data_IF_203400665496
#
_entry.id   IF_203400665496
#
_cell.length_a   1.000
_cell.length_b   1.000
_cell.length_c   1.000
_cell.angle_alpha   90.00
_cell.angle_beta   90.00
_cell.angle_gamma   90.00
#
_symmetry.space_group_name_H-M   'P 1'
#
loop_
_entity.id
_entity.type
_entity.pdbx_description
1 polymer ?
#
# COMPACT_ATOMS: atom_id res chain seq x y z
N UNK A 1 -0.01 -74.42 -9.75
CA UNK A 1 0.53 -73.15 -10.03
C UNK A 1 -0.84 -72.01 -10.13
N UNK A 2 -0.78 -71.08 -9.00
CA UNK A 2 -0.17 -69.96 -8.91
C UNK A 2 -0.32 -69.05 -10.54
N UNK A 3 -1.17 -68.09 -10.25
CA UNK A 3 -1.43 -66.86 -9.96
C UNK A 3 -2.16 -66.05 -10.49
N UNK A 4 -3.53 -65.82 -10.21
CA UNK A 4 -4.19 -64.29 -9.86
C UNK A 4 -3.53 -63.25 -10.38
N UNK A 5 -4.89 -62.50 -11.62
CA UNK A 5 -4.06 -60.89 -11.45
C UNK A 5 -5.17 -60.21 -10.77
N UNK A 6 -4.70 -59.40 -10.46
CA UNK A 6 -5.29 -58.05 -9.35
C UNK A 6 -5.09 -56.66 -10.06
N UNK A 7 -5.79 -56.05 -10.00
CA UNK A 7 -5.67 -54.62 -10.58
C UNK A 7 -4.92 -53.64 -9.81
N UNK A 8 -4.31 -52.84 -10.93
CA UNK A 8 -3.08 -51.44 -10.40
C UNK A 8 -3.61 -50.75 -10.95
N UNK A 9 -4.09 -49.25 -10.66
CA UNK A 9 -4.43 -47.98 -10.73
C UNK A 9 -2.90 -47.29 -11.11
N UNK A 10 -3.26 -46.64 -12.26
CA UNK A 10 -2.04 -45.73 -12.99
C UNK A 10 -1.98 -44.24 -12.39
N UNK A 11 -1.25 -43.68 -11.25
CA UNK A 11 -1.18 -42.62 -11.31
C UNK A 11 0.01 -41.96 -12.26
N UNK A 12 0.23 -40.65 -12.90
CA UNK A 12 0.78 -40.29 -13.99
C UNK A 12 1.99 -39.42 -13.19
N UNK A 13 3.45 -39.76 -13.50
CA UNK A 13 4.71 -38.91 -13.47
C UNK A 13 5.06 -37.83 -12.52
N UNK A 14 5.75 -37.86 -11.86
CA UNK A 14 5.85 -36.71 -11.00
C UNK A 14 6.78 -35.39 -12.44
N UNK A 15 6.94 -34.40 -12.53
CA UNK A 15 8.17 -33.92 -13.46
C UNK A 15 9.07 -32.77 -12.26
N UNK A 16 9.99 -33.35 -12.54
CA UNK A 16 12.18 -32.88 -12.49
C UNK A 16 11.99 -31.82 -11.44
N UNK A 17 12.77 -31.55 -10.55
CA UNK A 17 13.55 -31.17 -9.76
C UNK A 17 14.60 -29.96 -10.29
N UNK A 18 13.85 -28.54 -9.68
CA UNK A 18 14.76 -27.36 -10.35
C UNK A 18 14.44 -26.64 -9.42
N UNK A 19 15.96 -25.70 -8.97
CA UNK A 19 16.06 -25.04 -7.86
C UNK A 19 15.52 -25.01 -6.15
N UNK A 20 16.49 -25.91 -5.88
CA UNK A 20 16.99 -25.62 -4.50
C UNK A 20 18.25 -25.68 -4.19
N UNK A 21 18.94 -24.67 -3.71
CA UNK A 21 20.03 -24.06 -3.25
C UNK A 21 20.09 -22.82 -2.85
N UNK A 22 19.61 -22.34 -2.32
CA UNK A 22 20.10 -20.92 -1.60
C UNK A 22 19.89 -20.77 0.40
N UNK A 23 20.25 -21.96 1.16
CA UNK A 23 20.33 -22.25 2.20
C UNK A 23 21.31 -23.66 2.96
N UNK A 24 21.91 -23.31 3.31
CA UNK A 24 22.58 -24.45 4.14
C UNK A 24 22.14 -24.64 4.82
N UNK A 25 20.91 -24.51 5.76
CA UNK A 25 20.73 -25.37 7.08
C UNK A 25 21.01 -26.63 7.35
N UNK A 26 22.21 -27.35 7.65
CA UNK A 26 22.27 -28.30 8.44
C UNK A 26 21.23 -28.40 9.81
N UNK A 27 19.90 -28.73 9.56
CA UNK A 27 19.01 -29.70 10.23
C UNK A 27 19.82 -30.26 11.65
N UNK A 28 20.35 -30.51 12.84
CA UNK A 28 20.61 -31.24 13.58
C UNK A 28 19.52 -31.48 14.47
N UNK A 29 18.45 -32.43 14.48
CA UNK A 29 17.85 -32.56 15.48
C UNK A 29 18.16 -32.95 16.93
N UNK A 30 16.89 -32.71 17.66
CA UNK A 30 17.26 -33.07 19.66
C UNK A 30 17.77 -31.57 20.08
N UNK A 31 17.06 -30.59 20.43
CA UNK A 31 17.24 -29.81 21.54
C UNK A 31 16.35 -30.15 22.56
N UNK A 32 15.81 -30.23 24.05
CA UNK A 32 15.05 -30.04 24.63
C UNK A 32 14.99 -28.71 25.24
N UNK A 33 13.50 -28.29 25.59
CA UNK A 33 13.11 -26.74 26.25
C UNK A 33 14.39 -26.58 27.31
N UNK A 34 14.52 -25.35 27.35
CA UNK A 34 15.56 -25.14 28.10
C UNK A 34 14.37 -24.17 29.11
N UNK A 35 14.38 -24.09 30.43
CA UNK A 35 13.54 -23.33 30.90
C UNK A 35 13.36 -21.88 31.07
N UNK A 36 12.44 -20.94 31.04
CA UNK A 36 12.20 -19.67 30.95
C UNK A 36 12.05 -18.86 32.32
N UNK A 37 13.78 -19.06 32.53
CA UNK A 37 14.37 -18.08 33.52
C UNK A 37 16.13 -17.64 33.45
N UNK A 38 15.78 -16.23 33.26
CA UNK A 38 16.87 -15.38 32.91
C UNK A 38 16.60 -14.09 31.64
N UNK A 39 15.20 -13.77 31.34
CA UNK A 39 15.33 -12.89 30.52
C UNK A 39 15.20 -11.47 31.25
N UNK A 40 16.59 -11.32 31.78
CA UNK A 40 17.38 -10.01 32.57
C UNK A 40 18.12 -9.36 31.67
N UNK A 41 18.26 -9.24 30.44
CA UNK A 41 19.13 -8.59 29.66
C UNK A 41 17.99 -7.41 28.73
N UNK A 42 18.19 -6.05 29.72
CA UNK A 42 17.35 -4.90 29.16
C UNK A 42 17.15 -5.41 27.45
N UNK A 43 16.37 -5.50 26.62
CA UNK A 43 15.81 -4.89 25.57
C UNK A 43 15.43 -3.49 25.41
N UNK A 44 16.22 -2.38 25.41
CA UNK A 44 16.27 -1.23 25.09
C UNK A 44 15.17 -0.49 23.80
N UNK A 45 14.66 -1.55 23.03
CA UNK A 45 13.77 -1.50 22.32
C UNK A 45 12.09 -1.83 22.83
N UNK A 46 11.95 -2.62 23.99
CA UNK A 46 10.96 -2.94 24.59
C UNK A 46 9.95 -3.69 23.34
N UNK A 47 10.98 -4.67 22.66
CA UNK A 47 10.19 -5.82 21.91
C UNK A 47 10.88 -6.79 21.76
N UNK A 48 10.95 -7.93 20.77
CA UNK A 48 12.12 -9.24 20.88
C UNK A 48 13.31 -9.08 20.46
N UNK A 49 13.91 -7.29 19.48
CA UNK A 49 14.78 -7.38 19.20
C UNK A 49 15.81 -6.86 20.02
N UNK A 50 16.84 -8.32 20.20
CA UNK A 50 18.19 -7.88 20.83
C UNK A 50 19.62 -6.84 20.03
N UNK A 51 19.63 -6.06 20.38
CA UNK A 51 20.56 -4.87 19.73
C UNK A 51 22.01 -5.17 20.64
N UNK A 52 23.03 -5.17 19.86
CA UNK A 52 24.60 -5.36 20.67
C UNK A 52 25.50 -3.94 20.38
N UNK A 53 24.41 -2.83 19.99
CA UNK A 53 24.95 -1.82 20.08
C UNK A 53 25.23 -1.08 21.67
N UNK A 54 26.37 -0.51 21.76
CA UNK A 54 26.44 -0.14 23.10
C UNK A 54 26.56 -1.15 24.42
N UNK A 55 26.57 -2.46 24.07
CA UNK A 55 26.74 -3.15 24.95
C UNK A 55 28.04 -3.62 25.24
N UNK A 56 28.29 -4.25 26.36
CA UNK A 56 29.94 -4.44 26.49
C UNK A 56 30.27 -5.82 26.27
N UNK A 57 31.39 -6.41 25.98
CA UNK A 57 32.66 -6.84 24.84
C UNK A 57 31.62 -8.64 24.67
N UNK A 58 31.74 -8.48 26.69
CA UNK A 58 31.49 -10.12 27.11
C UNK A 58 29.88 -10.23 26.70
N UNK A 59 28.91 -9.29 26.78
CA UNK A 59 27.13 -9.54 26.22
C UNK A 59 27.34 -9.42 24.99
N UNK A 60 27.86 -8.76 23.89
CA UNK A 60 28.32 -8.76 22.59
C UNK A 60 28.87 -10.60 21.66
N UNK A 61 29.69 -10.87 22.74
CA UNK A 61 30.50 -11.98 22.48
C UNK A 61 29.21 -13.02 22.91
N UNK A 62 28.35 -13.23 24.20
CA UNK A 62 27.69 -14.20 24.38
C UNK A 62 26.46 -14.16 23.35
N UNK A 63 25.83 -13.09 22.53
CA UNK A 63 24.36 -12.66 21.83
C UNK A 63 25.23 -13.82 20.14
N UNK A 64 26.88 -13.53 20.14
CA UNK A 64 26.87 -14.06 18.97
C UNK A 64 27.07 -15.59 18.44
N UNK A 65 27.56 -16.08 20.17
CA UNK A 65 27.59 -17.37 20.39
C UNK A 65 26.58 -17.97 20.32
N UNK A 66 24.98 -17.95 20.83
CA UNK A 66 24.02 -18.25 20.53
C UNK A 66 22.81 -17.87 19.01
N UNK A 67 23.44 -17.21 18.45
CA UNK A 67 23.46 -16.93 16.92
C UNK A 67 23.91 -18.07 16.04
N UNK A 68 25.41 -18.42 16.31
CA UNK A 68 26.24 -19.06 15.76
C UNK A 68 25.79 -20.99 15.92
N UNK A 69 25.94 -20.90 17.48
CA UNK A 69 26.00 -22.57 17.99
C UNK A 69 24.73 -23.04 18.04
N UNK A 70 23.52 -22.35 18.59
CA UNK A 70 22.43 -22.90 19.33
C UNK A 70 21.32 -22.40 17.71
N UNK A 71 21.70 -21.34 16.63
CA UNK A 71 20.51 -21.35 16.05
C UNK A 71 19.33 -20.32 16.07
N UNK A 72 19.07 -20.25 17.74
CA UNK A 72 18.06 -19.48 18.67
C UNK A 72 17.99 -18.34 17.81
N UNK A 73 18.83 -17.90 17.68
CA UNK A 73 19.07 -16.11 17.12
C UNK A 73 19.34 -16.20 15.93
N UNK A 74 18.24 -15.27 14.99
CA UNK A 74 18.40 -14.86 13.74
C UNK A 74 18.94 -13.68 14.03
N UNK A 75 20.35 -13.30 12.61
CA UNK A 75 21.02 -12.03 12.50
C UNK A 75 19.85 -11.06 11.42
N UNK A 76 19.42 -10.63 11.96
CA UNK A 76 18.44 -9.47 11.15
C UNK A 76 19.21 -8.37 10.60
N UNK A 77 20.15 -7.69 11.06
CA UNK A 77 21.15 -6.36 10.55
C UNK A 77 22.66 -6.78 11.20
N UNK A 78 23.79 -5.70 10.97
CA UNK A 78 24.72 -5.88 11.92
C UNK A 78 24.60 -5.67 13.35
N UNK A 79 24.53 -6.75 13.93
CA UNK A 79 24.95 -6.33 15.66
C UNK A 79 23.18 -6.17 16.42
N UNK A 80 22.43 -6.71 15.26
CA UNK A 80 20.76 -6.55 15.34
C UNK A 80 19.97 -8.55 15.37
N UNK A 81 19.33 -8.89 16.17
CA UNK A 81 19.11 -9.90 16.33
C UNK A 81 17.79 -10.41 16.60
N UNK A 82 17.25 -11.07 16.28
CA UNK A 82 15.70 -11.69 17.11
C UNK A 82 16.00 -13.11 17.29
N UNK A 83 14.67 -13.34 18.14
CA UNK A 83 14.50 -15.30 18.78
C UNK A 83 14.26 -16.01 17.48
N UNK A 84 14.67 -16.84 17.10
CA UNK A 84 13.81 -17.94 15.60
C UNK A 84 12.40 -17.55 15.70
N UNK A 85 12.00 -18.26 16.95
CA UNK A 85 10.68 -17.86 17.05
C UNK A 85 9.47 -16.98 17.00
N UNK A 86 10.40 -15.92 17.24
CA UNK A 86 9.16 -14.54 16.83
C UNK A 86 9.56 -13.86 15.37
N UNK A 87 10.53 -14.94 14.69
CA UNK A 87 10.46 -14.45 12.98
C UNK A 87 9.22 -14.81 12.35
N UNK A 88 8.96 -13.05 11.79
CA UNK A 88 7.52 -13.36 11.22
C UNK A 88 7.80 -13.96 9.83
N UNK A 89 6.48 -14.39 9.40
CA UNK A 89 5.99 -15.40 8.02
C UNK A 89 5.61 -13.96 7.07
N UNK A 90 4.69 -13.68 7.30
CA UNK A 90 4.21 -12.90 6.53
C UNK A 90 4.59 -11.39 6.12
N UNK A 91 5.01 -10.94 4.62
CA UNK A 91 5.75 -10.01 4.26
C UNK A 91 5.65 -8.56 5.16
N UNK A 92 4.27 -8.27 4.80
CA UNK A 92 4.07 -6.86 5.90
C UNK A 92 4.95 -7.11 7.18
N UNK A 93 4.93 -7.91 8.01
CA UNK A 93 5.42 -8.65 9.37
C UNK A 93 7.01 -8.21 8.93
N UNK A 94 7.40 -8.93 7.92
CA UNK A 94 8.89 -8.71 7.86
C UNK A 94 9.49 -7.57 7.50
N UNK A 95 8.55 -6.81 6.65
CA UNK A 95 9.31 -5.23 6.69
C UNK A 95 8.80 -4.21 7.16
N UNK A 96 8.03 -4.52 8.73
CA UNK A 96 8.14 -3.69 9.94
C UNK A 96 9.07 -3.85 11.10
N UNK A 97 9.53 -5.59 10.60
CA UNK A 97 10.77 -6.00 11.58
C UNK A 97 12.19 -5.46 10.95
N UNK A 98 11.86 -5.43 9.47
CA UNK A 98 13.23 -4.80 8.68
C UNK A 98 13.48 -3.20 9.42
N UNK A 99 12.54 -2.33 9.18
CA UNK A 99 12.17 -0.82 9.50
C UNK A 99 12.99 -0.60 10.64
N UNK A 100 12.20 -2.06 11.96
CA UNK A 100 12.34 -1.30 13.42
C UNK A 100 13.77 -1.81 13.57
N UNK A 101 14.61 -3.30 12.69
CA UNK A 101 15.67 -3.43 13.72
C UNK A 101 16.92 -2.21 12.63
N UNK A 102 16.86 -1.69 11.55
CA UNK A 102 17.63 -0.52 11.17
C UNK A 102 17.60 0.57 12.17
N UNK A 103 15.86 1.27 12.87
CA UNK A 103 16.34 2.26 13.85
C UNK A 103 16.67 1.90 14.85
N UNK A 104 16.69 0.63 15.48
CA UNK A 104 17.15 0.54 16.60
C UNK A 104 18.93 0.04 16.35
N UNK A 105 19.40 0.05 15.22
CA UNK A 105 20.70 -0.05 14.65
C UNK A 105 21.47 1.89 14.67
N UNK A 106 20.46 2.35 14.58
CA UNK A 106 20.81 3.70 14.29
C UNK A 106 20.24 4.86 15.12
N UNK A 107 20.24 4.45 16.38
CA UNK A 107 19.69 4.75 17.63
C UNK A 107 18.84 6.83 17.44
N UNK A 108 20.52 7.25 16.88
CA UNK A 108 20.10 8.47 16.25
C UNK A 108 18.50 9.06 15.49
N UNK A 109 18.57 7.78 15.00
CA UNK A 109 17.73 8.44 13.62
C UNK A 109 16.27 8.22 13.60
N UNK A 110 15.70 8.66 12.77
CA UNK A 110 13.74 8.29 12.97
C UNK A 110 13.46 8.26 11.81
N UNK A 111 12.67 7.24 11.63
CA UNK A 111 11.89 6.50 10.35
C UNK A 111 11.48 7.55 9.48
N UNK A 112 11.39 7.75 8.43
CA UNK A 112 11.00 8.73 7.70
C UNK A 112 10.26 8.42 5.97
N UNK A 113 9.79 8.99 5.59
CA UNK A 113 8.92 8.71 4.17
C UNK A 113 8.71 7.44 3.98
N UNK A 114 8.82 6.83 2.98
CA UNK A 114 8.11 5.29 2.87
C UNK A 114 8.16 4.60 3.65
N UNK A 115 9.19 4.09 4.38
CA UNK A 115 9.14 3.45 5.73
C UNK A 115 8.13 3.57 6.43
N UNK A 116 8.59 5.74 7.01
CA UNK A 116 7.07 5.91 7.74
C UNK A 116 5.71 5.72 7.34
N UNK A 117 5.65 5.70 6.11
CA UNK A 117 4.22 5.79 5.00
C UNK A 117 3.39 4.28 5.72
N UNK A 118 4.16 3.32 5.55
CA UNK A 118 4.34 1.84 5.49
C UNK A 118 4.14 1.96 7.35
N UNK A 119 4.71 1.87 8.34
CA UNK A 119 4.50 1.91 9.31
C UNK A 119 3.05 3.14 9.91
N UNK A 120 2.35 4.05 9.29
CA UNK A 120 1.47 4.92 9.60
C UNK A 120 0.30 4.11 8.73
N UNK A 121 0.40 2.78 8.10
CA UNK A 121 -0.55 2.15 7.23
C UNK A 121 -0.90 2.78 6.09
N UNK A 122 -0.37 3.78 5.61
CA UNK A 122 -0.50 4.42 4.47
C UNK A 122 -0.58 3.49 3.79
N UNK A 123 -1.69 3.79 2.27
CA UNK A 123 -1.74 2.87 0.84
C UNK A 123 -0.63 2.94 0.38
N UNK A 124 -0.15 1.82 -0.34
CA UNK A 124 0.81 1.66 -1.62
C UNK A 124 0.15 1.18 -3.00
N UNK A 125 1.07 1.91 -3.76
CA UNK A 125 0.82 1.29 -4.98
C UNK A 125 0.11 0.15 -5.50
N UNK A 126 -0.65 -0.17 -6.42
CA UNK A 126 -0.53 -1.75 -7.28
C UNK A 126 1.32 -2.21 -7.42
N UNK A 127 1.89 -1.52 -7.76
CA UNK A 127 3.07 -2.00 -8.50
C UNK A 127 4.00 -2.22 -7.25
N UNK A 128 3.99 -1.40 -6.08
CA UNK A 128 4.21 -0.66 -4.91
C UNK A 128 4.17 -2.58 -3.83
N UNK A 129 2.68 -2.74 -4.10
CA UNK A 129 2.28 -4.15 -3.38
C UNK A 129 2.38 -5.23 -3.95
N UNK A 130 2.94 -5.18 -5.43
CA UNK A 130 3.11 -6.41 -5.98
C UNK A 130 4.66 -6.67 -6.68
N UNK A 131 5.13 -5.76 -5.91
CA UNK A 131 6.81 -6.27 -6.14
C UNK A 131 6.96 -7.17 -4.49
N UNK A 132 8.03 -7.93 -5.54
CA UNK A 132 8.73 -9.00 -4.69
C UNK A 132 9.84 -8.74 -3.99
N UNK A 133 10.91 -7.58 -4.02
CA UNK A 133 11.43 -6.80 -3.37
C UNK A 133 11.31 -6.21 -2.10
N UNK A 134 11.69 -6.35 -1.05
CA UNK A 134 12.10 -5.60 0.14
C UNK A 134 11.89 -3.86 -0.80
N UNK A 135 11.27 -2.99 -0.06
CA UNK A 135 11.45 -1.91 -0.55
C UNK A 135 12.59 -0.88 0.21
N UNK A 136 13.63 0.02 -0.16
CA UNK A 136 14.64 0.43 1.34
C UNK A 136 14.47 0.96 2.23
N UNK A 137 14.62 0.94 3.28
CA UNK A 137 14.67 1.14 4.23
C UNK A 137 15.11 3.13 4.53
N UNK A 138 13.79 3.78 4.54
CA UNK A 138 14.59 5.29 5.23
C UNK A 138 14.67 5.92 6.49
N UNK A 139 15.86 6.27 6.72
CA UNK A 139 16.12 6.72 7.58
C UNK A 139 16.54 8.41 7.64
N UNK A 140 15.95 9.17 8.46
CA UNK A 140 16.40 10.58 8.53
C UNK A 140 17.50 11.31 9.77
N UNK A 141 18.30 11.57 9.43
CA UNK A 141 19.01 12.51 10.89
C UNK A 141 19.49 13.95 10.12
N UNK A 142 19.44 14.85 11.65
CA UNK A 142 19.93 16.14 11.31
C UNK A 142 21.19 16.56 11.02
N UNK A 143 21.91 15.40 11.50
CA UNK A 143 23.80 16.12 11.79
C UNK A 143 24.68 15.34 10.34
N UNK A 144 24.11 14.89 9.53
CA UNK A 144 24.36 14.50 8.24
C UNK A 144 24.20 15.19 7.13
N UNK A 145 25.60 15.92 6.77
CA UNK A 145 25.57 17.05 5.63
C UNK A 145 24.58 16.29 3.96
N UNK A 146 24.70 14.98 3.84
CA UNK A 146 24.79 14.38 2.50
C UNK A 146 23.46 12.76 2.98
N UNK A 147 22.87 12.38 1.89
CA UNK A 147 22.10 11.50 1.91
C UNK A 147 23.45 10.38 1.57
N UNK A 148 22.95 9.27 2.81
CA UNK A 148 24.18 7.92 2.27
C UNK A 148 23.26 6.69 2.23
N UNK A 149 23.85 5.79 1.73
CA UNK A 149 23.46 4.60 1.69
C UNK A 149 24.00 3.45 2.14
N UNK A 150 23.53 2.41 3.04
CA UNK A 150 24.23 1.65 3.69
C UNK A 150 22.99 0.03 2.57
N UNK A 151 24.37 -0.83 2.50
CA UNK A 151 23.79 -1.56 1.59
C UNK A 151 24.68 -2.78 2.39
N UNK A 152 23.11 -4.04 3.02
CA UNK A 152 23.28 -5.36 3.35
C UNK A 152 22.93 -6.37 3.02
N UNK A 153 23.41 -7.35 2.58
CA UNK A 153 23.23 -8.33 1.67
C UNK A 153 21.67 -8.65 1.17
N UNK A 154 20.96 -8.41 1.72
CA UNK A 154 19.40 -8.55 1.34
C UNK A 154 18.95 -6.77 1.89
N UNK A 155 19.06 -6.04 2.18
CA UNK A 155 18.20 -4.89 2.62
C UNK A 155 19.29 -3.72 2.29
N UNK A 156 18.59 -2.21 1.49
CA UNK A 156 18.96 -0.65 1.15
C UNK A 156 18.75 -0.26 2.36
N UNK A 157 19.31 0.64 2.99
CA UNK A 157 19.23 1.85 3.93
C UNK A 157 19.53 2.73 3.34
N UNK A 158 18.31 3.82 3.33
CA UNK A 158 18.69 5.11 2.77
C UNK A 158 18.48 6.35 3.89
N UNK A 159 19.35 7.10 3.97
CA UNK A 159 19.53 7.79 4.80
C UNK A 159 19.47 9.32 4.36
N UNK A 160 18.45 9.66 4.94
CA UNK A 160 18.16 11.13 4.60
C UNK A 160 18.30 12.07 5.22
N UNK A 161 18.28 13.53 4.84
CA UNK A 161 18.92 14.67 5.87
C UNK A 161 17.37 14.98 6.07
N UNK A 162 16.86 15.40 7.18
CA UNK A 162 15.38 16.14 8.27
C UNK A 162 15.87 17.47 8.80
N UNK A 163 14.93 18.10 9.03
CA UNK A 163 14.90 18.99 9.54
C UNK A 163 14.71 19.09 10.94
N UNK A 164 15.52 19.89 11.84
CA UNK A 164 15.26 19.91 13.28
C UNK A 164 13.41 19.83 13.33
N UNK A 165 13.05 20.63 12.52
CA UNK A 165 10.99 20.64 12.80
C UNK A 165 10.82 18.90 12.73
N UNK A 166 11.11 18.32 11.77
CA UNK A 166 10.92 16.82 11.56
C UNK A 166 11.22 16.47 12.95
N UNK A 167 12.53 16.06 13.52
CA UNK A 167 13.65 15.67 14.63
C UNK A 167 12.22 16.23 15.92
N UNK A 168 11.70 17.24 16.34
CA UNK A 168 10.93 17.91 17.21
C UNK A 168 9.70 17.20 16.91
N UNK A 169 8.98 16.92 15.98
CA UNK A 169 7.86 16.44 15.83
C UNK A 169 7.49 14.97 15.30
N UNK A 170 8.50 14.23 15.76
CA UNK A 170 8.59 13.06 15.41
C UNK A 170 7.88 12.26 16.47
N UNK A 171 7.25 11.27 16.55
CA UNK A 171 6.18 10.17 17.55
C UNK A 171 7.01 8.88 17.58
N UNK A 172 7.31 8.88 19.06
CA UNK A 172 7.58 7.35 19.21
C UNK A 172 6.31 6.40 18.70
N UNK A 173 6.76 5.27 18.09
CA UNK A 173 5.55 4.65 18.18
C UNK A 173 6.26 3.20 18.27
N UNK A 174 5.20 2.32 18.72
CA UNK A 174 5.15 0.93 19.23
C UNK A 174 4.82 0.43 17.79
N UNK A 175 5.72 -0.67 17.42
CA UNK A 175 6.10 -2.19 16.76
C UNK A 175 5.85 -2.90 17.00
N UNK A 176 5.49 -4.31 16.84
CA UNK A 176 5.43 -5.90 17.55
C UNK A 176 7.01 -5.93 17.81
N UNK A 177 7.67 -5.29 17.15
CA UNK A 177 9.11 -6.16 17.23
C UNK A 177 9.82 -4.57 18.16
N UNK A 178 9.53 -3.54 18.30
CA UNK A 178 9.90 -2.60 19.92
C UNK A 178 9.10 -1.32 19.45
N UNK A 179 9.83 -0.22 19.89
CA UNK A 179 9.35 1.29 19.88
C UNK A 179 10.70 1.82 19.25
N UNK A 180 10.37 2.74 18.32
CA UNK A 180 11.21 3.82 17.34
C UNK A 180 10.27 5.54 17.03
N UNK A 181 11.37 6.05 16.67
CA UNK A 181 10.98 7.38 16.72
C UNK A 181 10.63 7.27 15.12
N UNK A 182 9.29 7.96 14.57
CA UNK A 182 8.75 7.94 13.04
C UNK A 182 8.71 9.30 12.96
N UNK A 183 8.36 9.86 11.53
CA UNK A 183 8.31 11.08 11.63
C UNK A 183 6.57 11.08 11.31
N UNK A 184 5.85 12.15 11.95
CA UNK A 184 4.32 12.24 12.22
C UNK A 184 3.91 12.04 10.95
N UNK A 185 2.34 12.09 10.91
CA UNK A 185 1.71 11.45 10.14
C UNK A 185 1.70 12.54 8.89
N UNK A 186 1.82 13.99 8.82
CA UNK A 186 1.96 15.38 8.07
C UNK A 186 3.32 15.47 7.82
N UNK A 187 4.34 15.12 8.23
CA UNK A 187 5.51 15.02 8.17
C UNK A 187 6.12 14.30 7.46
N UNK A 188 5.30 12.50 7.09
CA UNK A 188 5.73 11.70 6.84
C UNK A 188 4.87 12.20 5.26
N UNK A 189 3.73 12.53 4.74
CA UNK A 189 3.01 13.47 3.48
C UNK A 189 3.76 14.14 3.05
N UNK A 190 4.45 15.23 3.30
CA UNK A 190 5.08 16.25 2.87
C UNK A 190 6.89 15.45 2.07
N UNK A 191 7.09 14.53 3.12
CA UNK A 191 8.13 13.49 2.61
C UNK A 191 8.14 12.76 1.56
N UNK A 192 6.85 12.47 1.20
CA UNK A 192 6.59 11.55 0.32
C UNK A 192 6.02 12.34 -1.33
N UNK A 193 5.76 13.71 -1.04
CA UNK A 193 5.36 14.60 -1.85
C UNK A 193 6.86 15.16 -2.68
N UNK A 194 8.10 15.51 -1.46
CA UNK A 194 9.03 15.63 -1.92
C UNK A 194 10.44 14.55 -2.67
N UNK A 195 10.07 13.43 -2.29
CA UNK A 195 11.45 12.49 -2.06
C UNK A 195 10.63 11.29 -3.29
N UNK A 196 9.71 11.15 -3.42
CA UNK A 196 8.38 9.86 -3.94
C UNK A 196 8.38 9.92 -5.09
N UNK A 197 8.33 9.18 -5.90
CA UNK A 197 7.36 8.88 -7.14
C UNK A 197 6.12 10.04 -7.42
N UNK A 198 5.39 10.39 -7.96
CA UNK A 198 4.47 11.40 -7.66
C UNK A 198 3.15 10.73 -7.52
N UNK A 199 2.61 9.14 -8.03
CA UNK A 199 1.93 8.30 -7.92
C UNK A 199 1.56 7.43 -6.67
N UNK A 200 3.11 7.22 -6.21
CA UNK A 200 3.17 6.78 -4.64
C UNK A 200 2.53 7.88 -3.48
N UNK A 201 3.30 8.91 -4.19
CA UNK A 201 2.66 10.09 -2.83
C UNK A 201 1.70 10.41 -3.31
N UNK A 202 0.83 10.51 -4.07
CA UNK A 202 -0.67 11.15 -4.53
C UNK A 202 -1.60 10.04 -3.43
N UNK A 203 -1.39 8.64 -4.20
CA UNK A 203 -1.80 7.39 -3.12
C UNK A 203 -1.77 7.42 -1.56
N UNK A 204 -0.88 7.70 -1.27
CA UNK A 204 -0.35 7.51 0.18
C UNK A 204 -1.09 8.60 0.68
N UNK A 205 -0.71 10.16 0.37
CA UNK A 205 -1.22 11.35 0.78
C UNK A 205 -2.49 11.25 0.67
N UNK A 206 -3.62 10.86 -0.12
CA UNK A 206 -5.04 10.71 -0.40
C UNK A 206 -5.50 9.57 0.89
N UNK A 207 -4.51 8.54 0.96
CA UNK A 207 -5.75 7.56 1.86
C UNK A 207 -5.27 8.52 3.69
N UNK A 208 -4.29 9.01 3.64
CA UNK A 208 -3.73 9.75 4.95
C UNK A 208 -5.12 11.08 4.90
N UNK A 209 -5.43 12.02 3.88
CA UNK A 209 -6.09 12.77 4.38
C UNK A 209 -7.41 12.34 4.55
N UNK A 210 -7.96 11.25 4.29
CA UNK A 210 -9.06 10.74 4.42
C UNK A 210 -9.19 10.22 5.79
N UNK A 211 -8.04 9.25 6.39
CA UNK A 211 -7.71 8.39 7.56
C UNK A 211 -7.72 9.28 8.93
N UNK A 212 -7.58 10.95 8.06
CA UNK A 212 -7.17 11.95 9.22
C UNK A 212 -8.38 13.15 9.02
N UNK A 213 -9.17 12.94 8.43
CA UNK A 213 -10.55 13.75 8.19
C UNK A 213 -9.84 15.37 7.47
N UNK A 214 -8.44 15.09 7.20
CA UNK A 214 -8.20 16.44 7.23
C UNK A 214 -8.63 17.77 6.44
N UNK A 215 -8.70 18.43 6.09
CA UNK A 215 -9.04 20.03 5.51
C UNK A 215 -7.63 19.46 4.10
N UNK A 216 -8.73 19.63 3.44
CA UNK A 216 -7.79 19.86 1.87
C UNK A 216 -6.50 21.11 2.19
N UNK A 217 -6.64 21.89 2.67
CA UNK A 217 -5.13 23.22 3.24
C UNK A 217 -4.67 22.57 4.28
N UNK A 218 -4.31 21.20 4.20
CA UNK A 218 -3.71 20.42 5.35
C UNK A 218 -2.46 20.95 5.15
N UNK A 219 -2.10 20.16 3.90
CA UNK A 219 -0.93 20.13 2.78
C UNK A 219 -0.70 21.15 2.03
N UNK A 220 0.21 22.13 2.35
CA UNK A 220 0.31 23.38 2.57
C UNK A 220 1.81 23.69 1.07
N UNK A 221 1.76 24.33 -0.18
CA UNK A 221 2.84 24.15 -0.83
C UNK A 221 3.98 25.13 -0.28
N UNK A 222 3.49 26.38 0.67
CA UNK A 222 4.64 26.97 1.57
C UNK A 222 5.35 26.05 2.18
N UNK A 223 4.91 25.00 2.90
CA UNK A 223 5.62 24.31 4.00
C UNK A 223 6.99 23.99 3.39
N UNK A 224 6.67 23.56 1.75
CA UNK A 224 7.62 23.18 1.16
C UNK A 224 8.82 23.76 0.14
N UNK A 225 8.69 25.27 0.22
CA UNK A 225 9.16 25.98 -0.21
C UNK A 225 10.99 25.73 0.42
N UNK A 226 11.85 26.04 -0.97
CA UNK A 226 12.92 25.48 -1.02
C UNK A 226 13.64 24.33 -0.75
N UNK A 227 12.92 23.36 -0.97
CA UNK A 227 13.18 21.89 -0.94
C UNK A 227 13.43 21.17 -2.33
N UNK A 228 14.10 20.33 -2.16
CA UNK A 228 14.44 19.55 -3.58
C UNK A 228 13.15 18.71 -3.63
N UNK A 229 12.99 18.76 -4.72
CA UNK A 229 11.33 18.24 -5.32
C UNK A 229 10.47 18.53 -5.02
N UNK A 230 10.14 19.99 -4.66
CA UNK A 230 9.24 21.08 -4.92
C UNK A 230 8.46 21.14 -6.16
N UNK A 231 9.09 21.14 -7.48
CA UNK A 231 8.26 20.96 -8.31
C UNK A 231 7.21 19.98 -8.78
N UNK A 232 7.76 18.46 -8.07
CA UNK A 232 7.32 17.68 -8.14
C UNK A 232 5.89 17.49 -7.13
N UNK A 233 5.97 18.10 -6.06
CA UNK A 233 5.11 18.22 -4.72
C UNK A 233 3.97 19.22 -5.26
N UNK A 234 4.32 20.24 -5.79
CA UNK A 234 3.32 21.40 -6.74
C UNK A 234 2.77 20.23 -7.75
N UNK A 235 3.47 19.79 -8.33
CA UNK A 235 2.38 18.83 -9.55
C UNK A 235 1.59 18.12 -8.67
N UNK A 236 1.91 16.87 -7.96
CA UNK A 236 0.96 15.75 -7.26
C UNK A 236 0.17 16.40 -6.41
N UNK A 237 0.10 17.82 -5.56
CA UNK A 237 -1.11 18.31 -4.87
C UNK A 237 -1.92 18.97 -5.40
N UNK A 238 -1.61 19.67 -7.36
CA UNK A 238 -2.96 19.54 -8.30
C UNK A 238 -3.67 18.30 -8.24
N UNK A 239 -3.17 17.23 -8.57
CA UNK A 239 -4.03 15.66 -8.73
C UNK A 239 -4.26 15.64 -7.12
N UNK A 240 -4.11 15.89 -6.30
CA UNK A 240 -4.50 15.35 -4.97
C UNK A 240 -6.07 16.30 -4.35
N UNK A 241 -6.60 14.92 -4.66
CA UNK A 241 -8.16 15.42 -3.75
C UNK A 241 -8.68 14.63 -2.80
N UNK A 242 -9.55 14.62 -1.31
CA UNK A 242 -9.82 13.75 -0.57
C UNK A 242 -10.93 13.24 -1.21
N UNK A 243 -10.94 13.29 -2.15
CA UNK A 243 -12.59 12.06 -3.02
C UNK A 243 -12.59 10.92 -3.07
N UNK A 244 -10.98 10.57 -3.84
CA UNK A 244 -11.01 8.79 -3.74
C UNK A 244 -11.21 8.70 -2.72
N UNK A 245 -11.95 7.28 -2.57
CA UNK A 245 -12.53 7.06 -1.32
C UNK A 245 -11.70 5.48 -1.10
N UNK A 246 -10.77 4.99 -1.99
CA UNK A 246 -9.78 4.16 -2.27
C UNK A 246 -8.29 4.63 -3.23
N UNK A 247 -7.32 3.62 -2.28
CA UNK A 247 -6.11 3.42 -3.22
C UNK A 247 -6.41 3.47 -4.82
N UNK A 248 -6.99 2.29 -5.05
CA UNK A 248 -7.42 2.49 -6.58
C UNK A 248 -7.97 3.28 -7.38
N UNK A 249 -9.35 4.27 -7.17
CA UNK A 249 -9.73 5.40 -7.33
C UNK A 249 -8.63 6.71 -7.81
N UNK A 250 -7.52 6.22 -6.77
CA UNK A 250 -6.30 7.68 -6.50
C UNK A 250 -5.58 6.82 -8.02
N UNK A 251 -5.20 6.04 -8.09
CA UNK A 251 -4.51 5.58 -9.18
C UNK A 251 -5.12 5.35 -10.45
N UNK A 252 -6.21 4.86 -10.78
CA UNK A 252 -7.58 5.36 -11.99
C UNK A 252 -7.39 6.33 -12.20
N UNK A 253 -7.55 7.37 -11.42
CA UNK A 253 -7.29 8.80 -11.44
C UNK A 253 -6.22 9.63 -12.05
N UNK A 254 -5.03 9.16 -11.44
CA UNK A 254 -3.80 9.25 -11.99
C UNK A 254 -3.25 8.58 -13.70
N UNK A 255 -4.06 7.73 -13.91
CA UNK A 255 -4.14 7.24 -15.17
C UNK A 255 -5.44 7.56 -16.53
N UNK A 256 -6.09 8.35 -15.92
CA UNK A 256 -7.07 9.50 -16.56
C UNK A 256 -6.16 10.69 -17.00
N UNK A 257 -5.76 10.94 -15.91
CA UNK A 257 -5.21 12.54 -16.10
C UNK A 257 -3.55 12.45 -17.15
N UNK A 258 -2.78 11.29 -17.31
CA UNK A 258 -1.82 10.86 -17.83
C UNK A 258 -2.31 10.88 -19.32
N UNK A 259 -3.73 10.12 -19.38
CA UNK A 259 -4.06 9.46 -20.62
C UNK A 259 -4.32 11.16 -21.53
N UNK A 260 -4.44 12.07 -20.90
CA UNK A 260 -4.65 14.08 -21.35
C UNK A 260 -5.99 14.30 -21.03
N UNK A 261 -7.10 13.17 -20.54
CA UNK A 261 -8.42 13.28 -20.65
C UNK A 261 -8.14 15.14 -19.40
N UNK A 262 -9.76 15.82 -19.46
CA UNK A 262 -10.50 16.51 -18.38
C UNK A 262 -10.46 15.83 -17.23
N UNK A 263 -10.50 17.04 -15.99
CA UNK A 263 -10.92 16.13 -15.14
C UNK A 263 -11.81 15.73 -14.84
N UNK A 264 -12.51 14.47 -14.65
CA UNK A 264 -13.93 14.08 -14.24
C UNK A 264 -14.09 14.87 -12.95
N UNK A 265 -15.61 15.07 -12.58
CA UNK A 265 -16.34 14.91 -11.56
C UNK A 265 -16.23 13.25 -10.70
N UNK A 266 -15.56 13.72 -9.20
CA UNK A 266 -15.34 12.45 -8.42
C UNK A 266 -16.71 12.45 -7.98
N UNK A 267 -17.22 11.33 -7.18
CA UNK A 267 -18.26 10.83 -6.43
C UNK A 267 -19.66 11.46 -6.39
N UNK A 268 -20.08 11.23 -7.53
CA UNK A 268 -21.07 12.07 -8.62
C UNK A 268 -22.54 11.40 -8.16
N UNK A 269 -23.61 11.95 -7.62
CA UNK A 269 -24.83 11.49 -7.51
C UNK A 269 -25.97 11.73 -8.28
N UNK A 270 -26.28 10.95 -9.01
CA UNK A 270 -27.55 11.09 -10.29
C UNK A 270 -28.46 11.04 -9.60
N UNK A 271 -29.43 11.60 -9.85
CA UNK A 271 -30.99 11.95 -9.09
C UNK A 271 -31.55 11.58 -10.32
N UNK A 272 -32.89 11.57 -10.56
CA UNK A 272 -34.35 12.03 -11.85
C UNK A 272 -34.32 13.25 -11.86
N UNK A 273 -34.92 13.96 -12.36
CA UNK A 273 -35.71 15.00 -12.58
C UNK A 273 -36.36 15.35 -11.10
N UNK A 274 -37.44 14.28 -10.70
CA UNK A 274 -38.25 14.35 -9.71
C UNK A 274 -37.56 14.25 -8.39
N UNK A 275 -36.32 14.33 -8.21
CA UNK A 275 -35.76 14.26 -7.05
C UNK A 275 -35.03 12.66 -6.23
N UNK A 276 -35.68 11.71 -7.42
CA UNK A 276 -35.24 10.35 -6.38
C UNK A 276 -34.11 9.54 -7.30
N UNK A 277 -33.13 9.30 -5.86
CA UNK A 277 -31.72 9.05 -6.02
C UNK A 277 -31.76 7.27 -6.84
N UNK A 278 -30.84 7.92 -7.75
CA UNK A 278 -30.42 6.75 -8.82
C UNK A 278 -29.29 5.92 -8.10
N UNK A 279 -27.85 6.78 -8.40
CA UNK A 279 -27.09 6.21 -7.75
C UNK A 279 -25.71 7.55 -7.39
N UNK A 280 -24.77 6.63 -6.70
CA UNK A 280 -23.61 7.78 -6.59
C UNK A 280 -22.48 6.39 -7.71
N UNK A 281 -21.50 7.40 -8.25
CA UNK A 281 -20.57 6.64 -9.22
C UNK A 281 -19.09 7.35 -9.11
N UNK A 282 -18.27 6.51 -9.17
CA UNK A 282 -16.81 6.72 -8.48
C UNK A 282 -16.38 8.38 -9.78
N UNK A 283 -16.71 8.38 -10.78
CA UNK A 283 -15.88 9.19 -11.77
C UNK A 283 -17.30 9.18 -12.60
N UNK A 284 -17.50 10.83 -12.82
CA UNK A 284 -18.15 11.47 -14.31
C UNK A 284 -17.94 12.26 -15.16
N UNK A 285 -17.66 12.41 -16.46
CA UNK A 285 -16.99 13.56 -17.47
C UNK A 285 -18.66 14.39 -17.92
N UNK A 286 -18.29 15.58 -18.32
CA UNK A 286 -19.68 16.25 -18.29
C UNK A 286 -20.46 15.93 -19.50
N UNK A 287 -19.77 14.79 -20.34
CA UNK A 287 -20.25 14.34 -21.03
C UNK A 287 -21.41 13.19 -20.86
N UNK A 288 -20.86 13.11 -19.49
CA UNK A 288 -22.22 11.85 -19.41
C UNK A 288 -21.80 10.07 -19.32
N UNK A 289 -19.94 10.19 -19.68
CA UNK A 289 -19.19 9.07 -19.52
C UNK A 289 -19.13 8.86 -17.85
N UNK A 290 -19.27 8.07 -17.90
CA UNK A 290 -19.45 7.18 -16.14
C UNK A 290 -18.36 6.62 -16.41
N UNK A 291 -17.28 6.51 -15.19
CA UNK A 291 -16.24 5.34 -15.15
C UNK A 291 -16.22 4.98 -13.58
N UNK A 292 -16.06 3.90 -13.10
CA UNK A 292 -16.37 2.91 -11.79
C UNK A 292 -15.28 1.86 -11.82
N UNK A 293 -14.33 2.10 -10.93
CA UNK A 293 -13.72 0.83 -10.41
C UNK A 293 -14.10 -0.02 -9.59
N UNK A 294 -14.22 -1.27 -10.45
CA UNK A 294 -14.89 -2.52 -9.99
C UNK A 294 -13.74 -3.25 -9.05
N UNK A 295 -13.34 -3.23 -7.68
CA UNK A 295 -12.44 -4.13 -7.09
C UNK A 295 -13.52 -5.34 -6.74
N UNK A 296 -12.90 -6.40 -7.91
CA UNK A 296 -13.12 -7.63 -7.70
C UNK A 296 -13.81 -8.50 -6.02
N UNK A 297 -13.02 -7.81 -4.96
CA UNK A 297 -13.37 -7.53 -3.47
C UNK A 297 -14.90 -7.15 -2.98
N UNK A 298 -16.05 -6.47 -3.94
CA UNK A 298 -16.99 -6.32 -3.62
C UNK A 298 -18.20 -7.21 -4.10
N UNK A 299 -17.92 -8.45 -4.54
CA UNK A 299 -18.50 -9.32 -5.13
C UNK A 299 -17.84 -10.91 -4.64
N UNK A 300 -16.79 -10.61 -3.77
CA UNK A 300 -15.98 -12.11 -3.80
C UNK A 300 -15.94 -12.58 -2.50
N UNK A 301 -16.28 -11.29 -1.46
CA UNK A 301 -16.13 -11.46 0.06
C UNK A 301 -17.53 -12.13 0.65
N UNK A 302 -18.58 -12.51 -0.27
CA UNK A 302 -19.63 -13.52 0.72
C UNK A 302 -18.73 -14.59 0.21
N UNK A 303 -18.29 -15.31 1.29
CA UNK A 303 -18.53 -16.61 1.41
C UNK A 303 -19.45 -17.02 1.32
N UNK A 304 -20.00 -18.44 -0.05
CA UNK A 304 -21.10 -18.78 0.14
C UNK A 304 -21.32 -19.35 0.48
N UNK A 305 -22.34 -18.94 1.96
CA UNK A 305 -22.88 -19.21 2.78
C UNK A 305 -24.63 -19.82 1.67
N UNK A 306 -25.47 -20.97 1.30
CA UNK A 306 -26.29 -21.46 0.57
C UNK A 306 -27.54 -20.93 1.04
N UNK A 307 -27.29 -19.47 2.50
CA UNK A 307 -28.76 -19.20 2.73
C UNK A 307 -28.17 -17.33 2.20
N UNK A 308 -26.88 -17.34 1.45
CA UNK A 308 -26.43 -15.85 1.14
C UNK A 308 -26.91 -16.07 -0.49
N UNK A 309 -26.79 -16.90 -1.31
CA UNK A 309 -27.09 -16.66 -2.53
C UNK A 309 -28.21 -15.71 -3.14
N UNK A 310 -29.47 -16.04 -2.37
CA UNK A 310 -30.84 -15.03 -2.48
C UNK A 310 -30.18 -14.08 -2.10
N UNK A 311 -29.55 -13.54 -1.24
CA UNK A 311 -29.05 -12.13 -0.95
C UNK A 311 -28.03 -11.48 -2.08
N UNK A 312 -27.29 -12.14 -2.58
CA UNK A 312 -26.03 -11.70 -3.45
C UNK A 312 -26.95 -11.62 -4.62
N UNK A 313 -27.72 -12.52 -5.28
CA UNK A 313 -28.98 -12.12 -6.46
C UNK A 313 -29.46 -10.68 -6.59
N UNK A 314 -30.30 -10.78 -5.36
CA UNK A 314 -30.88 -9.11 -5.23
C UNK A 314 -30.14 -8.12 -5.26
N UNK A 315 -28.60 -8.35 -4.57
CA UNK A 315 -28.17 -7.48 -4.42
C UNK A 315 -27.41 -7.07 -6.09
N UNK A 316 -26.94 -8.09 -7.06
CA UNK A 316 -26.45 -7.88 -8.18
C UNK A 316 -27.91 -7.66 -9.14
N UNK A 317 -28.83 -8.29 -8.65
CA UNK A 317 -30.00 -7.56 -9.76
C UNK A 317 -30.51 -5.99 -9.33
N UNK A 318 -30.41 -5.44 -7.56
CA UNK A 318 -30.64 -3.96 -7.91
C UNK A 318 -29.48 -2.90 -8.82
N UNK A 319 -28.49 -3.87 -8.47
CA UNK A 319 -27.35 -2.99 -9.36
C UNK A 319 -27.70 -2.96 -10.68
N UNK A 320 -27.67 -3.56 -11.49
CA UNK A 320 -28.08 -3.94 -12.26
C UNK A 320 -29.22 -3.18 -13.14
N UNK A 321 -30.52 -3.05 -12.40
CA UNK A 321 -31.36 -2.05 -12.67
C UNK A 321 -31.12 -0.81 -12.16
N UNK A 322 -30.29 -0.04 -11.29
CA UNK A 322 -29.84 1.08 -11.30
C UNK A 322 -29.26 1.29 -12.25
N UNK A 323 -28.07 0.19 -13.20
CA UNK A 323 -27.55 0.99 -14.24
C UNK A 323 -28.34 1.15 -15.53
N UNK A 324 -29.06 0.18 -15.36
CA UNK A 324 -30.35 0.41 -16.77
C UNK A 324 -30.75 1.42 -16.72
N UNK A 325 -31.37 2.03 -14.89
CA UNK A 325 -32.17 3.47 -15.32
C UNK A 325 -31.21 4.21 -15.43
N UNK A 326 -30.01 4.49 -14.95
CA UNK A 326 -28.83 5.90 -15.21
C UNK A 326 -29.17 6.07 -16.66
N UNK A 327 -28.59 3.99 -17.10
CA UNK A 327 -28.18 4.60 -18.91
C UNK A 327 -29.72 4.81 -19.39
N UNK A 328 -30.80 4.27 -19.28
CA UNK A 328 -32.07 5.03 -19.53
C UNK A 328 -31.74 6.47 -19.65
N UNK A 329 -31.34 7.35 -19.19
CA UNK A 329 -30.91 8.62 -18.86
C UNK A 329 -30.11 9.18 -20.30
N UNK A 330 -29.12 7.72 -20.83
CA UNK A 330 -28.21 8.86 -21.62
C UNK A 330 -26.95 9.00 -21.32
N UNK A 331 -26.70 8.33 -20.00
CA UNK A 331 -25.22 8.08 -19.69
C UNK A 331 -24.53 6.83 -19.56
N UNK A 332 -23.35 7.13 -19.90
CA UNK A 332 -22.84 5.03 -20.83
C UNK A 332 -21.51 4.96 -19.81
N UNK A 333 -21.50 3.93 -19.45
CA UNK A 333 -20.55 3.20 -18.24
C UNK A 333 -19.17 2.61 -18.55
N UNK A 334 -18.30 2.92 -17.94
CA UNK A 334 -17.11 1.96 -18.46
C UNK A 334 -16.99 1.61 -16.96
N UNK A 335 -16.53 0.72 -17.10
CA UNK A 335 -16.16 -0.62 -15.56
C UNK A 335 -14.80 -0.95 -16.18
N UNK A 336 -13.91 -0.26 -14.99
CA UNK A 336 -12.19 -0.93 -15.42
C UNK A 336 -11.96 -1.48 -14.10
N UNK A 337 -11.84 -3.10 -14.46
CA UNK A 337 -11.63 -4.24 -13.29
C UNK A 337 -10.59 -3.91 -13.09
N UNK A 338 -9.67 -5.03 -12.13
CA UNK A 338 -8.34 -4.95 -11.87
C UNK A 338 -7.26 -5.43 -12.92
N UNK A 339 -8.19 -6.51 -13.86
CA UNK A 339 -7.36 -7.00 -15.18
C UNK A 339 -7.31 -5.79 -15.73
N UNK A 340 -8.59 -5.40 -16.70
CA UNK A 340 -7.98 -3.94 -17.73
C UNK A 340 -7.52 -2.85 -17.02
N UNK A 341 -7.37 -2.29 -15.77
CA UNK A 341 -6.48 -1.83 -15.23
C UNK A 341 -5.35 -1.78 -15.10
N UNK A 342 -4.64 -3.46 -14.73
CA UNK A 342 -3.18 -3.54 -15.13
C UNK A 342 -2.95 -3.35 -16.54
N UNK A 343 -3.68 -4.19 -17.66
CA UNK A 343 -3.14 -4.05 -18.75
C UNK A 343 -3.34 -3.01 -19.63
N UNK A 344 -4.05 -1.83 -19.19
CA UNK A 344 -4.08 -0.47 -19.49
C UNK A 344 -5.26 -0.22 -20.90
N UNK A 345 -5.96 -1.58 -20.63
CA UNK A 345 -7.29 -1.70 -21.88
C UNK A 345 -8.36 -0.76 -20.91
N UNK A 346 -8.30 -0.79 -19.75
CA UNK A 346 -9.58 -0.10 -18.97
C UNK A 346 -9.37 1.10 -19.26
N UNK A 347 -8.14 2.09 -19.33
CA UNK A 347 -8.21 3.46 -19.39
C UNK A 347 -8.50 3.64 -21.60
N UNK A 348 -7.70 2.57 -22.11
CA UNK A 348 -8.28 2.89 -23.48
C UNK A 348 -9.73 2.97 -23.67
N UNK A 349 -10.17 2.01 -23.16
CA UNK A 349 -12.26 2.25 -23.62
C UNK A 349 -12.15 3.56 -22.55
N UNK A 350 -12.04 3.74 -22.04
CA UNK A 350 -12.34 4.84 -21.25
C UNK A 350 -12.08 6.37 -22.18
N UNK A 351 -10.77 6.58 -23.21
CA UNK A 351 -10.28 7.39 -24.02
C UNK A 351 -11.33 7.50 -25.20
N UNK A 352 -11.45 5.99 -25.49
CA UNK A 352 -12.11 5.71 -27.18
C UNK A 352 -13.86 6.24 -26.35
N UNK A 353 -14.21 5.86 -25.24
CA UNK A 353 -15.54 5.88 -25.27
C UNK A 353 -15.65 7.63 -25.32
N UNK A 354 -14.85 8.57 -24.47
CA UNK A 354 -14.93 10.03 -24.08
C UNK A 354 -14.75 11.01 -25.45
N UNK A 355 -14.14 10.19 -26.40
CA UNK A 355 -14.10 10.56 -27.12
C UNK A 355 -15.52 10.73 -27.87
N UNK A 356 -16.03 9.70 -28.48
CA UNK A 356 -17.47 9.37 -29.11
C UNK A 356 -18.51 9.98 -28.50
N UNK A 357 -18.23 10.17 -27.37
CA UNK A 357 -19.37 10.27 -26.66
C UNK A 357 -19.29 12.42 -26.54
N UNK A 358 -18.06 12.79 -26.54
CA UNK A 358 -17.82 14.35 -27.04
C UNK A 358 -18.32 14.32 -28.56
N UNK A 359 -18.02 13.71 -29.42
CA UNK A 359 -18.46 14.15 -31.07
C UNK A 359 -20.03 13.54 -31.22
N UNK A 360 -20.42 12.35 -30.24
CA UNK A 360 -22.03 12.32 -30.71
C UNK A 360 -22.41 12.70 -29.20
N UNK A 361 -22.75 13.00 -28.90
CA UNK A 361 -23.28 13.40 -27.63
C UNK A 361 -24.55 12.75 -26.86
N UNK A 362 -25.22 12.51 -26.27
CA UNK A 362 -26.74 12.48 -25.70
C UNK A 362 -27.73 13.48 -26.08
N UNK A 363 -28.68 12.90 -27.31
CA UNK A 363 -29.59 13.73 -27.17
C UNK A 363 -30.15 14.88 -26.13
N UNK A 364 -30.62 16.22 -27.03
CA UNK A 364 -31.03 17.65 -26.10
C UNK A 364 -32.20 16.63 -25.14
N UNK A 365 -32.80 16.38 -25.33
CA UNK A 365 -34.36 15.90 -24.33
C UNK A 365 -33.78 14.90 -23.44
N UNK A 366 -32.52 14.20 -23.74
CA UNK A 366 -32.08 13.39 -22.29
C UNK A 366 -31.04 14.28 -21.74
N UNK A 367 -30.20 14.83 -21.83
CA UNK A 367 -29.05 15.90 -20.97
C UNK A 367 -29.56 16.52 -20.51
N UNK A 368 -31.47 17.27 -20.74
CA UNK A 368 -31.92 18.12 -19.75
C UNK A 368 -32.74 17.57 -18.82
N UNK A 369 -32.85 16.11 -18.99
CA UNK A 369 -33.66 15.45 -17.70
C UNK A 369 -31.96 14.65 -16.91
N UNK A 370 -31.09 15.28 -17.12
CA UNK A 370 -29.70 15.16 -16.00
C UNK A 370 -30.11 15.84 -14.75
N UNK A 371 -29.89 15.26 -13.47
CA UNK A 371 -30.04 15.82 -12.39
C UNK A 371 -28.58 15.39 -11.41
N UNK A 372 -27.67 15.81 -11.30
CA UNK A 372 -26.57 15.33 -10.34
C UNK A 372 -25.94 16.71 -9.68
N UNK A 373 -24.83 15.73 -8.67
CA UNK A 373 -24.24 16.69 -8.13
C UNK A 373 -22.82 16.22 -7.55
N UNK A 374 -22.04 16.78 -7.81
CA UNK A 374 -20.58 16.33 -7.29
C UNK A 374 -20.01 16.15 -6.09
N UNK A 375 -18.71 16.28 -5.33
CA UNK A 375 -17.73 16.20 -4.70
C UNK A 375 -16.60 17.37 -4.71
N UNK A 376 -16.48 17.31 -6.23
CA UNK A 376 -15.48 18.19 -7.07
C UNK A 376 -15.05 17.09 -8.27
N UNK A 377 -14.11 18.38 -9.15
CA UNK A 377 -12.89 17.44 -9.64
C UNK A 377 -12.23 16.75 -9.31
N UNK A 378 -11.34 15.66 -10.03
CA UNK A 378 -10.75 14.85 -9.34
C UNK A 378 -9.43 15.44 -9.54
N UNK A 379 -8.43 16.57 -10.02
CA UNK A 379 -7.78 17.40 -9.95
C UNK A 379 -7.99 18.53 -10.48
N UNK A 380 -6.60 19.52 -10.09
CA UNK A 380 -6.98 21.03 -10.85
C UNK A 380 -6.04 20.82 -11.91
N UNK A 381 -6.83 21.95 -13.04
CA UNK A 381 -6.00 22.16 -14.26
C UNK A 381 -4.82 22.83 -14.00
#
# INVERSE_FOLDING_TARGET
MREICSWGTKHPAAPTAGLASRFPIKLRAQHTPVPCGMIGAMNRAGGPLISTTGTSQSHRAAVYRRAQKDGDLIRVLPGVFIPFQELPIERDARISLFITAAAVAHRNSIVVGRSAAFLHGLARTTEEVASKDYPPIELGTVTHSSTRHTSHRWMQIEHRRVTRKVERRCVTMRTPFGHIRVASMLDTCEQLLLWHPMDAAVVAVEDALNRMKLPRGALRVENLKGRKGIKQARRALKLITPWSESPRESELKLRLWRAGLPAPMQQVVIRRHTGEFLGRVDFMFHCGLIVEYDGASKHASVSVDPSNVFSLERSLNRERERERRIMGLGYEFVRVDRRSFREGTGVEDVVERYADMVDNPPSKTKREKWVWSAKGKAWRE
#
